data_IF_150314709535
#
_entry.id   IF_150314709535
#
_cell.length_a   1.000
_cell.length_b   1.000
_cell.length_c   1.000
_cell.angle_alpha   90.00
_cell.angle_beta   90.00
_cell.angle_gamma   90.00
#
_symmetry.space_group_name_H-M   'P 1'
#
loop_
_entity.id
_entity.type
_entity.pdbx_description
1 polymer ?
#
# COMPACT_ATOMS: atom_id res chain seq x y z
N UNK A 1 31.49 6.82 -0.30
CA UNK A 1 29.98 6.18 -0.97
C UNK A 1 29.43 6.92 -1.47
N UNK A 2 28.42 6.58 -2.72
CA UNK A 2 28.20 7.51 -3.70
C UNK A 2 26.61 8.09 -3.32
N UNK A 3 26.41 9.11 -3.30
CA UNK A 3 25.42 9.57 -2.51
C UNK A 3 24.08 9.74 -3.73
N UNK A 4 23.15 9.01 -3.49
CA UNK A 4 21.85 9.10 -4.85
C UNK A 4 21.04 10.02 -4.29
N UNK A 5 20.10 10.63 -5.09
CA UNK A 5 19.02 11.76 -4.65
C UNK A 5 18.27 10.83 -5.56
N UNK A 6 16.83 10.50 -4.98
CA UNK A 6 15.94 9.64 -5.75
C UNK A 6 14.80 10.50 -6.00
N UNK A 7 14.52 10.68 -7.39
CA UNK A 7 12.96 11.18 -7.69
C UNK A 7 11.84 10.39 -8.42
N UNK A 8 10.71 9.53 -7.30
CA UNK A 8 10.00 8.34 -7.44
C UNK A 8 8.63 9.21 -8.38
N UNK A 9 8.57 8.99 -9.70
CA UNK A 9 7.91 9.15 -11.11
C UNK A 9 6.18 9.29 -10.59
N UNK A 10 5.48 10.00 -11.00
CA UNK A 10 3.94 9.66 -11.15
C UNK A 10 3.42 9.25 -12.32
N UNK A 11 2.44 8.03 -12.61
CA UNK A 11 1.82 7.71 -13.41
C UNK A 11 1.07 9.19 -13.83
N UNK A 12 0.97 10.44 -14.57
CA UNK A 12 -0.26 11.37 -14.99
C UNK A 12 -0.80 11.52 -15.83
N UNK A 13 -1.29 10.45 -16.64
CA UNK A 13 -1.83 10.23 -17.77
C UNK A 13 -2.70 9.36 -16.76
N UNK A 14 -3.27 8.57 -16.04
CA UNK A 14 -3.82 8.15 -15.18
C UNK A 14 -4.45 8.52 -14.33
N UNK A 15 -4.17 9.92 -14.07
CA UNK A 15 -4.25 10.41 -12.56
C UNK A 15 -5.24 11.36 -13.67
N UNK A 16 -6.46 11.24 -12.69
CA UNK A 16 -7.90 12.15 -12.88
C UNK A 16 -7.78 13.28 -12.31
N UNK A 17 -8.37 14.60 -12.94
CA UNK A 17 -8.73 16.06 -12.31
C UNK A 17 -7.37 16.46 -11.46
N UNK A 18 -6.50 16.17 -12.76
CA UNK A 18 -4.97 16.65 -12.74
C UNK A 18 -5.11 18.00 -13.99
N UNK A 19 -4.33 18.98 -13.87
CA UNK A 19 -3.85 19.79 -14.92
C UNK A 19 -2.43 19.42 -15.64
N UNK A 20 -2.47 18.73 -16.73
CA UNK A 20 -1.44 17.66 -17.19
C UNK A 20 -0.42 18.94 -17.48
N UNK A 21 -0.48 19.81 -18.42
CA UNK A 21 0.35 20.72 -18.46
C UNK A 21 1.22 21.27 -17.58
N UNK A 22 0.26 21.88 -16.93
CA UNK A 22 1.09 22.34 -15.69
C UNK A 22 1.61 21.32 -14.79
N UNK A 23 1.62 20.56 -14.20
CA UNK A 23 1.79 18.99 -14.02
C UNK A 23 3.21 18.90 -14.55
N UNK A 24 3.29 18.46 -15.62
CA UNK A 24 4.63 18.75 -16.80
C UNK A 24 5.50 19.57 -16.17
N UNK A 25 4.92 20.47 -16.65
CA UNK A 25 5.78 21.75 -16.48
C UNK A 25 6.71 22.27 -14.93
N UNK A 26 5.76 22.02 -13.86
CA UNK A 26 6.36 21.87 -12.48
C UNK A 26 6.96 20.60 -11.84
N UNK A 27 7.02 19.77 -12.62
CA UNK A 27 7.74 18.41 -12.23
C UNK A 27 8.92 18.54 -12.78
N UNK A 28 9.36 19.43 -14.02
CA UNK A 28 10.37 19.73 -14.68
C UNK A 28 11.21 20.73 -14.04
N UNK A 29 10.53 21.57 -13.70
CA UNK A 29 11.16 22.43 -12.45
C UNK A 29 11.42 21.76 -11.02
N UNK A 30 11.18 20.84 -11.04
CA UNK A 30 11.45 19.86 -9.28
C UNK A 30 12.93 19.01 -10.11
N UNK A 31 12.72 18.57 -11.55
CA UNK A 31 13.71 17.90 -12.01
C UNK A 31 15.41 18.57 -12.02
N UNK A 32 15.00 20.20 -12.25
CA UNK A 32 15.97 21.16 -12.58
C UNK A 32 16.46 21.63 -11.09
N UNK A 33 15.19 21.62 -10.39
CA UNK A 33 15.98 21.89 -8.42
C UNK A 33 16.80 21.27 -7.90
N UNK A 34 16.95 19.45 -8.62
CA UNK A 34 17.43 18.59 -7.89
C UNK A 34 19.11 18.63 -8.60
N UNK A 35 19.34 18.93 -9.80
CA UNK A 35 20.35 19.48 -10.22
C UNK A 35 21.27 20.34 -9.83
N UNK A 36 20.18 21.55 -9.87
CA UNK A 36 21.00 22.72 -8.87
C UNK A 36 21.82 22.51 -7.66
N UNK A 37 20.32 21.54 -7.16
CA UNK A 37 20.55 21.53 -5.41
C UNK A 37 21.62 20.54 -4.93
N UNK A 38 21.97 19.44 -5.87
CA UNK A 38 22.75 18.35 -5.51
C UNK A 38 23.43 17.92 -6.85
N UNK A 39 24.81 18.63 -6.51
CA UNK A 39 25.66 18.83 -7.56
C UNK A 39 26.66 17.62 -7.04
N UNK A 40 27.01 16.38 -7.68
CA UNK A 40 27.91 15.59 -7.58
C UNK A 40 26.83 14.31 -7.05
N UNK A 41 25.90 14.40 -6.53
CA UNK A 41 25.14 13.11 -6.20
C UNK A 41 24.79 12.60 -7.36
N UNK A 42 24.40 11.16 -7.50
CA UNK A 42 23.63 10.38 -8.50
C UNK A 42 22.38 10.79 -8.54
N UNK A 43 21.91 11.19 -9.60
CA UNK A 43 20.03 11.67 -9.88
C UNK A 43 19.82 10.31 -10.19
N UNK A 44 19.03 9.60 -9.54
CA UNK A 44 18.18 8.69 -10.32
C UNK A 44 16.34 8.70 -10.20
N UNK A 45 16.10 8.80 -11.52
CA UNK A 45 14.22 8.85 -11.51
C UNK A 45 13.73 7.34 -11.62
N UNK A 46 13.14 6.88 -10.97
CA UNK A 46 11.93 5.98 -10.75
C UNK A 46 11.15 6.41 -11.37
N UNK A 47 10.46 5.39 -12.27
CA UNK A 47 9.26 5.58 -13.61
C UNK A 47 7.97 5.01 -12.14
N UNK A 48 6.90 5.71 -12.33
CA UNK A 48 5.61 4.78 -11.70
C UNK A 48 5.85 3.47 -12.59
N UNK A 49 5.25 2.44 -12.14
CA UNK A 49 5.37 0.69 -12.44
C UNK A 49 4.10 0.87 -13.28
N UNK A 50 3.22 1.64 -13.68
CA UNK A 50 2.42 1.18 -14.65
C UNK A 50 2.60 2.76 -15.90
N UNK A 51 3.51 3.74 -15.77
CA UNK A 51 4.02 4.44 -16.46
C UNK A 51 4.61 3.92 -17.84
N UNK A 52 3.73 4.59 -18.81
CA UNK A 52 4.15 4.00 -20.57
C UNK A 52 4.81 4.74 -21.25
N UNK A 53 4.28 6.69 -20.98
CA UNK A 53 4.85 7.47 -22.21
C UNK A 53 5.56 9.08 -21.39
N UNK A 54 5.17 9.42 -20.25
CA UNK A 54 5.38 9.93 -18.99
C UNK A 54 7.01 10.87 -19.13
N UNK A 55 7.94 9.38 -19.21
CA UNK A 55 9.10 9.62 -19.45
C UNK A 55 9.68 11.01 -20.79
N UNK A 56 8.63 10.91 -21.77
CA UNK A 56 8.75 11.61 -22.92
C UNK A 56 8.77 13.30 -23.02
N UNK A 57 7.96 13.60 -21.59
CA UNK A 57 7.43 14.52 -21.72
C UNK A 57 8.32 15.55 -20.80
N UNK A 58 9.06 14.59 -19.94
CA UNK A 58 9.97 15.27 -18.92
C UNK A 58 11.38 15.43 -19.33
N UNK A 59 11.99 16.09 -18.92
CA UNK A 59 13.47 16.65 -18.88
C UNK A 59 14.29 15.45 -17.88
N UNK A 60 14.72 14.83 -18.66
CA UNK A 60 15.22 13.52 -17.08
C UNK A 60 17.05 13.63 -17.72
N UNK A 61 17.25 15.04 -18.56
CA UNK A 61 19.19 14.93 -18.74
C UNK A 61 19.92 14.54 -17.11
N UNK A 62 20.91 14.36 -17.11
CA UNK A 62 21.14 14.28 -15.76
C UNK A 62 21.18 13.05 -15.20
N UNK A 63 19.92 12.25 -15.14
CA UNK A 63 18.98 11.26 -14.52
C UNK A 63 19.36 9.71 -14.70
N UNK A 64 20.15 8.82 -13.89
CA UNK A 64 19.66 7.29 -14.25
C UNK A 64 18.10 7.21 -14.56
N UNK A 65 17.97 6.45 -15.72
CA UNK A 65 16.29 5.90 -15.33
C UNK A 65 16.18 4.60 -14.72
N UNK A 66 15.77 3.86 -13.56
CA UNK A 66 16.27 2.85 -13.21
C UNK A 66 14.45 2.25 -13.22
N UNK A 67 14.54 0.81 -14.02
CA UNK A 67 13.68 0.41 -13.99
C UNK A 67 14.03 -1.13 -13.69
N UNK A 68 13.83 -1.88 -12.76
CA UNK A 68 14.21 -3.00 -12.32
C UNK A 68 13.02 -4.11 -11.53
N UNK A 69 11.95 -3.25 -11.27
CA UNK A 69 10.39 -4.42 -11.55
C UNK A 69 10.46 -4.51 -9.98
N UNK A 70 11.22 -3.73 -9.00
CA UNK A 70 11.27 -3.42 -7.56
C UNK A 70 10.08 -2.71 -7.35
N UNK A 71 9.03 -2.67 -6.38
CA UNK A 71 8.47 -2.01 -5.16
C UNK A 71 9.70 -0.77 -4.94
N UNK A 72 9.21 0.63 -4.76
CA UNK A 72 10.02 1.58 -4.51
C UNK A 72 9.83 0.96 -2.96
N UNK A 73 9.48 0.44 -1.93
CA UNK A 73 9.96 0.00 -0.77
C UNK A 73 10.77 -1.08 -0.79
N UNK A 74 11.18 -1.76 -1.21
CA UNK A 74 12.25 -2.85 -1.61
C UNK A 74 13.60 -1.84 -2.04
N UNK A 75 12.91 -1.55 -3.03
CA UNK A 75 14.91 -0.70 -3.46
C UNK A 75 14.81 0.38 -2.34
N UNK A 76 14.09 1.23 -2.10
CA UNK A 76 14.56 1.50 -1.03
C UNK A 76 15.25 1.43 0.30
N UNK A 77 14.80 0.24 0.91
CA UNK A 77 15.39 -0.81 1.92
C UNK A 77 16.61 -1.32 1.50
N UNK A 78 16.73 -1.99 0.19
CA UNK A 78 17.98 -2.49 -0.50
C UNK A 78 19.40 -1.68 -0.26
N UNK A 79 18.77 0.22 -0.36
CA UNK A 79 19.58 0.86 -0.83
C UNK A 79 19.60 2.11 -0.16
N UNK A 80 19.46 1.52 1.37
CA UNK A 80 19.17 2.82 2.07
C UNK A 80 20.66 3.41 2.73
N UNK A 81 21.81 2.76 2.57
CA UNK A 81 22.96 3.18 2.77
C UNK A 81 23.99 4.54 2.04
N UNK A 82 23.04 4.56 0.22
CA UNK A 82 23.36 4.94 -0.54
C UNK A 82 22.82 5.90 -0.68
N UNK A 83 21.38 6.43 0.04
CA UNK A 83 19.97 7.39 -0.64
C UNK A 83 20.59 8.33 0.69
N UNK A 84 20.90 9.55 0.25
CA UNK A 84 20.74 10.66 0.79
C UNK A 84 19.13 11.38 0.55
N UNK A 85 18.60 11.67 -0.52
CA UNK A 85 17.13 12.07 -0.52
C UNK A 85 16.85 11.35 -1.65
N UNK A 86 14.71 11.20 -0.81
CA UNK A 86 13.91 10.13 -1.35
C UNK A 86 13.12 11.41 -1.73
N UNK A 87 13.17 11.41 -3.00
CA UNK A 87 11.65 12.86 -3.18
C UNK A 87 10.58 12.42 -4.49
N UNK A 88 9.07 13.03 -4.44
CA UNK A 88 8.45 12.87 -5.67
C UNK A 88 7.42 14.10 -5.59
N UNK A 89 6.60 13.97 -6.36
CA UNK A 89 5.40 15.47 -6.16
C UNK A 89 4.19 14.45 -5.33
N UNK A 90 4.08 13.80 -5.65
CA UNK A 90 2.68 13.30 -4.59
C UNK A 90 2.80 11.48 -4.60
N UNK A 91 3.68 10.96 -4.29
CA UNK A 91 4.30 9.46 -4.28
C UNK A 91 4.25 9.00 -2.75
N UNK A 92 3.46 8.28 -2.35
CA UNK A 92 3.76 6.90 -1.31
C UNK A 92 4.54 6.76 -0.81
N UNK A 93 5.79 6.67 -2.04
CA UNK A 93 6.71 6.38 -1.86
C UNK A 93 7.62 7.17 -0.99
N UNK A 94 7.64 8.55 -0.99
CA UNK A 94 8.11 9.24 0.24
C UNK A 94 8.48 9.47 1.47
N UNK A 95 6.90 8.74 1.61
CA UNK A 95 6.54 8.44 3.01
C UNK A 95 7.23 7.35 3.09
N UNK A 96 7.18 5.99 2.70
CA UNK A 96 8.03 4.90 3.04
C UNK A 96 9.21 5.44 3.15
N UNK A 97 9.84 5.93 2.35
CA UNK A 97 11.29 6.50 2.62
C UNK A 97 11.35 7.49 4.03
N UNK A 98 10.79 8.51 4.22
CA UNK A 98 10.74 8.88 5.30
C UNK A 98 10.65 7.71 6.81
N UNK A 99 9.59 6.77 6.54
CA UNK A 99 9.19 6.00 7.63
C UNK A 99 10.15 4.66 7.37
N UNK A 100 11.37 4.83 6.54
CA UNK A 100 12.82 4.19 6.90
C UNK A 100 13.83 5.03 7.64
N UNK A 101 13.74 6.03 7.77
CA UNK A 101 14.64 7.00 8.62
C UNK A 101 15.36 7.84 7.43
N UNK A 102 15.04 7.71 6.39
CA UNK A 102 15.66 8.46 4.90
C UNK A 102 15.10 10.19 5.08
N UNK A 103 16.12 10.81 4.67
CA UNK A 103 15.85 12.22 4.38
C UNK A 103 14.73 11.85 3.29
N UNK A 104 13.31 12.39 2.89
CA UNK A 104 12.04 12.31 2.36
C UNK A 104 11.07 13.89 1.89
N UNK A 105 11.09 13.62 0.49
CA UNK A 105 10.10 15.04 0.71
C UNK A 105 9.11 14.85 -0.53
N UNK A 106 8.08 15.46 -0.77
CA UNK A 106 7.17 16.17 -1.44
C UNK A 106 7.12 17.16 -2.07
N UNK A 107 6.90 17.35 -3.14
CA UNK A 107 6.55 18.62 -3.66
C UNK A 107 4.79 18.97 -4.39
N UNK A 108 4.08 18.47 -3.49
CA UNK A 108 2.72 18.17 -3.44
C UNK A 108 2.18 19.85 -3.47
N UNK A 109 2.85 20.46 -1.88
CA UNK A 109 2.42 22.09 -1.61
C UNK A 109 3.17 22.96 -3.08
N UNK A 110 3.80 22.71 -3.59
CA UNK A 110 4.35 23.28 -3.98
C UNK A 110 3.47 23.00 -5.86
N UNK A 111 2.43 22.14 -5.92
CA UNK A 111 1.57 22.50 -7.15
C UNK A 111 0.58 22.84 -6.49
N UNK A 112 0.44 23.49 -5.87
CA UNK A 112 -0.97 24.68 -5.66
C UNK A 112 -1.96 24.52 -6.96
N UNK A 113 -3.04 24.42 -7.15
CA UNK A 113 -3.98 24.74 -8.32
C UNK A 113 -4.16 23.49 -8.89
N UNK A 114 -3.19 22.33 -9.69
CA UNK A 114 -3.07 21.30 -10.46
C UNK A 114 -3.92 20.37 -9.98
N UNK A 115 -3.94 19.60 -8.69
CA UNK A 115 -4.40 18.97 -8.18
C UNK A 115 -6.41 19.12 -8.14
N UNK A 116 -7.55 18.68 -8.28
CA UNK A 116 -8.36 19.44 -8.03
C UNK A 116 -9.49 17.71 -7.46
N UNK A 117 -10.82 18.16 -6.67
CA UNK A 117 -11.19 17.09 -7.30
C UNK A 117 -11.20 16.36 -5.69
N UNK A 118 -11.93 14.99 -6.21
CA UNK A 118 -11.54 13.91 -5.77
C UNK A 118 -9.98 13.13 -5.16
N UNK A 119 -9.66 14.04 -6.82
CA UNK A 119 -7.90 13.03 -6.48
C UNK A 119 -7.34 14.10 -5.39
N UNK A 120 -7.41 15.49 -5.09
CA UNK A 120 -7.04 16.46 -4.02
C UNK A 120 -7.53 15.80 -2.79
N UNK A 121 -8.59 15.28 -2.69
CA UNK A 121 -9.27 15.05 -1.42
C UNK A 121 -8.28 13.65 -0.93
N UNK A 122 -8.10 13.06 -1.83
CA UNK A 122 -7.34 11.39 -1.39
C UNK A 122 -5.64 11.96 -1.28
N UNK A 123 -5.24 12.93 -2.03
CA UNK A 123 -4.01 13.38 -2.02
C UNK A 123 -4.03 14.19 -0.64
N UNK A 124 -4.35 15.08 -0.29
CA UNK A 124 -4.47 15.83 1.01
C UNK A 124 -4.47 14.60 2.28
N UNK A 125 -5.63 14.48 2.10
CA UNK A 125 -5.66 13.05 3.22
C UNK A 125 -4.67 12.36 3.25
N UNK A 126 -3.88 11.60 2.40
CA UNK A 126 -2.32 10.95 2.81
C UNK A 126 -1.39 11.73 3.03
N UNK A 127 -1.05 12.76 3.04
CA UNK A 127 -0.22 13.86 3.02
C UNK A 127 -0.35 14.54 4.50
N UNK A 128 -1.84 14.12 5.00
CA UNK A 128 -2.35 15.27 5.81
C UNK A 128 -1.74 15.53 7.72
N UNK A 129 -0.87 14.20 8.11
CA UNK A 129 0.07 14.27 9.27
C UNK A 129 1.50 14.61 8.80
N UNK A 130 1.95 14.60 7.79
CA UNK A 130 3.67 14.33 7.12
C UNK A 130 4.09 15.80 7.95
N UNK A 131 4.75 16.30 8.32
CA UNK A 131 5.66 17.10 9.02
C UNK A 131 6.09 18.41 8.33
N UNK A 132 6.05 19.93 8.14
CA UNK A 132 6.20 20.54 7.16
C UNK A 132 7.32 20.29 6.42
N UNK A 133 8.62 20.05 7.17
CA UNK A 133 9.85 20.21 6.23
C UNK A 133 9.86 18.67 5.58
N UNK A 134 9.15 17.60 5.45
CA UNK A 134 8.51 17.07 4.36
C UNK A 134 7.99 17.43 2.97
N UNK A 135 7.77 18.70 3.31
CA UNK A 135 7.11 19.59 2.13
C UNK A 135 8.12 20.65 1.28
N UNK A 136 8.34 20.57 0.52
CA UNK A 136 9.45 21.72 -0.59
C UNK A 136 8.04 22.35 -1.46
N UNK A 137 8.09 23.94 -0.73
CA UNK A 137 7.25 24.67 -1.11
C UNK A 137 8.12 25.66 -1.89
N UNK A 138 9.31 26.24 -1.72
CA UNK A 138 10.36 27.08 -2.76
C UNK A 138 11.12 26.03 -3.69
N UNK A 139 11.51 26.44 -4.49
CA UNK A 139 12.44 25.93 -5.21
C UNK A 139 14.22 26.99 -5.12
N UNK A 140 14.03 27.44 -4.35
CA UNK A 140 15.04 28.29 -4.36
C UNK A 140 15.80 27.63 -3.21
N UNK A 141 15.27 27.29 -2.08
CA UNK A 141 15.90 26.96 -0.97
C UNK A 141 16.42 25.24 -0.93
N UNK A 142 17.38 25.13 0.15
CA UNK A 142 17.95 23.72 0.06
C UNK A 142 17.10 22.96 0.88
N UNK A 143 17.17 21.71 0.23
CA UNK A 143 15.38 20.51 0.90
C UNK A 143 16.27 20.35 2.29
N UNK A 144 15.40 20.94 3.26
CA UNK A 144 15.55 20.30 5.06
C UNK A 144 15.88 19.04 4.66
N UNK A 145 17.10 18.65 6.10
CA UNK A 145 17.30 17.62 6.32
C UNK A 145 16.25 17.06 7.40
N UNK A 146 15.33 15.78 7.27
CA UNK A 146 14.17 15.00 7.95
C UNK A 146 13.96 13.96 8.47
N UNK A 147 14.95 13.28 7.83
CA UNK A 147 15.04 12.03 8.82
C UNK A 147 14.68 12.07 9.54
N UNK A 148 13.63 10.70 10.63
CA UNK A 148 13.42 10.88 11.78
C UNK A 148 13.95 9.71 12.28
N UNK A 149 14.25 9.62 13.88
CA UNK A 149 14.87 8.43 14.78
C UNK A 149 13.94 7.39 14.82
N UNK A 150 13.44 6.29 13.88
CA UNK A 150 12.60 5.27 13.79
C UNK A 150 12.80 4.66 15.60
N UNK A 151 12.25 5.08 16.58
CA UNK A 151 12.32 4.20 17.33
C UNK A 151 11.08 3.36 17.62
N UNK A 152 11.48 1.65 18.44
CA UNK A 152 10.61 0.74 18.22
C UNK A 152 9.41 1.01 18.94
N UNK A 153 8.19 0.41 18.33
CA UNK A 153 6.90 0.51 19.33
C UNK A 153 7.19 -0.44 20.26
N UNK A 154 7.25 -0.57 21.60
CA UNK A 154 6.94 -1.40 22.84
C UNK A 154 6.06 -1.72 23.09
N UNK A 155 4.79 -0.96 23.04
CA UNK A 155 3.82 -1.11 23.42
C UNK A 155 3.01 -2.29 22.50
N UNK A 156 3.12 -1.87 20.78
CA UNK A 156 2.76 -2.46 19.97
C UNK A 156 3.85 -3.91 20.26
N UNK A 157 4.58 -3.61 20.20
CA UNK A 157 5.69 -5.18 20.23
C UNK A 157 5.24 -6.14 21.43
N UNK A 158 5.25 -5.94 22.48
CA UNK A 158 4.51 -6.46 23.77
C UNK A 158 3.26 -7.00 23.54
N UNK A 159 2.34 -6.06 22.79
CA UNK A 159 0.78 -7.08 22.63
C UNK A 159 0.93 -7.88 21.82
N UNK A 160 2.16 -7.25 20.55
CA UNK A 160 1.79 -8.82 19.53
C UNK A 160 2.27 -10.01 20.02
N UNK A 161 3.42 -9.57 20.89
CA UNK A 161 3.73 -10.58 21.43
C UNK A 161 3.05 -11.97 22.29
N UNK A 162 2.38 -10.63 23.39
CA UNK A 162 0.99 -11.47 24.03
C UNK A 162 0.46 -12.59 22.96
N UNK A 163 -0.57 -11.78 22.19
CA UNK A 163 -1.34 -12.27 21.34
C UNK A 163 -0.47 -13.84 20.77
N UNK A 164 0.13 -13.56 20.47
CA UNK A 164 1.16 -14.60 19.86
C UNK A 164 1.59 -15.99 20.69
N UNK A 165 1.89 -15.84 21.95
CA UNK A 165 2.08 -16.45 23.01
C UNK A 165 0.73 -16.91 22.78
N UNK A 166 -0.62 -16.41 22.85
CA UNK A 166 -1.55 -17.36 23.27
C UNK A 166 -2.41 -18.26 22.15
N UNK A 167 -1.61 -17.83 20.79
CA UNK A 167 -2.52 -18.96 19.74
C UNK A 167 -1.38 -19.67 19.43
N UNK A 168 -1.14 -20.77 19.93
CA UNK A 168 0.19 -21.86 19.28
C UNK A 168 0.29 -22.01 18.09
N UNK A 169 -0.97 -22.08 17.20
CA UNK A 169 -0.68 -22.15 15.81
C UNK A 169 -0.08 -21.33 14.96
N UNK A 170 0.39 -22.04 13.59
CA UNK A 170 0.74 -20.95 12.57
C UNK A 170 0.27 -19.50 12.27
N UNK A 171 1.23 -18.68 11.77
CA UNK A 171 0.93 -17.31 11.40
C UNK A 171 0.37 -17.45 9.52
N UNK A 172 -0.24 -17.10 9.20
CA UNK A 172 -1.10 -16.85 8.25
C UNK A 172 -0.98 -15.66 7.64
N UNK A 173 0.18 -14.98 6.96
CA UNK A 173 0.13 -13.92 6.45
C UNK A 173 -0.73 -13.44 4.91
N UNK A 174 -1.81 -12.72 4.63
CA UNK A 174 -2.69 -12.31 3.88
C UNK A 174 -2.05 -11.27 3.02
N UNK A 175 -1.91 -11.10 1.84
CA UNK A 175 -1.39 -10.14 1.23
C UNK A 175 -1.90 -9.90 -0.15
N UNK A 176 -2.04 -8.68 -0.62
CA UNK A 176 -2.44 -8.52 -2.56
C UNK A 176 -1.49 -7.39 -2.98
N UNK A 177 -1.22 -7.08 -1.76
CA UNK A 177 -0.25 -5.63 -2.89
C UNK A 177 1.57 -5.61 -2.05
N UNK A 178 2.01 -5.98 -3.15
CA UNK A 178 3.40 -6.37 -3.00
C UNK A 178 4.37 -5.29 -1.50
N UNK A 179 4.30 -3.97 -2.12
CA UNK A 179 4.67 -3.34 -1.12
C UNK A 179 4.32 -3.51 0.26
N UNK A 180 3.57 -4.09 0.91
CA UNK A 180 3.17 -4.84 2.10
C UNK A 180 4.14 -5.81 2.43
N UNK A 181 4.93 -5.83 1.18
CA UNK A 181 5.81 -7.47 1.65
C UNK A 181 7.21 -6.85 2.45
N UNK A 182 7.73 -5.55 2.60
CA UNK A 182 8.50 -4.96 3.75
C UNK A 182 8.01 -5.11 5.22
N UNK A 183 6.72 -4.89 5.59
CA UNK A 183 5.64 -5.23 6.55
C UNK A 183 5.85 -6.37 7.02
N UNK A 184 5.46 -7.20 6.10
CA UNK A 184 5.45 -8.74 6.46
C UNK A 184 6.58 -9.18 6.33
N UNK A 185 7.73 -9.22 6.15
CA UNK A 185 9.21 -9.20 6.56
C UNK A 185 9.66 -8.92 8.06
N UNK A 186 9.72 -7.70 8.39
CA UNK A 186 9.73 -6.78 9.67
C UNK A 186 8.73 -8.01 10.86
N UNK A 187 7.72 -8.30 10.43
CA UNK A 187 6.68 -8.38 11.28
C UNK A 187 7.30 -10.07 11.34
N UNK A 188 7.46 -10.71 10.43
CA UNK A 188 8.38 -12.01 10.63
C UNK A 188 9.66 -11.95 11.25
N UNK A 189 10.53 -11.36 11.04
CA UNK A 189 11.69 -10.87 11.72
C UNK A 189 11.45 -10.89 12.97
N UNK A 190 10.22 -10.24 13.74
CA UNK A 190 9.55 -9.66 15.09
C UNK A 190 9.18 -11.27 15.97
N UNK A 191 8.37 -11.84 15.26
CA UNK A 191 7.96 -12.96 15.37
C UNK A 191 8.95 -14.06 15.97
N UNK A 192 10.28 -14.40 15.22
CA UNK A 192 11.14 -15.56 14.93
C UNK A 192 12.04 -14.70 16.58
N UNK A 193 12.20 -13.34 16.44
CA UNK A 193 13.41 -13.27 17.65
C UNK A 193 11.89 -13.45 18.79
N UNK A 194 10.99 -13.78 19.10
CA UNK A 194 10.38 -14.34 20.50
C UNK A 194 10.01 -15.62 20.11
N UNK A 195 9.80 -15.71 19.16
CA UNK A 195 9.21 -17.64 18.96
C UNK A 195 9.91 -18.37 17.30
N UNK A 196 11.58 -18.89 17.99
CA UNK A 196 11.93 -18.47 16.62
C UNK A 196 11.51 -19.75 15.42
N UNK A 197 10.92 -20.77 16.55
CA UNK A 197 9.90 -22.34 15.39
C UNK A 197 8.90 -22.14 14.89
N UNK A 198 8.26 -20.81 15.55
CA UNK A 198 7.09 -20.62 15.37
C UNK A 198 6.52 -20.73 13.17
N UNK A 199 6.11 -21.72 13.16
CA UNK A 199 5.64 -21.50 11.49
C UNK A 199 5.21 -20.81 11.21
N UNK A 200 5.23 -19.69 10.04
CA UNK A 200 4.86 -18.33 9.11
C UNK A 200 4.31 -19.05 7.72
N UNK A 201 3.52 -18.77 7.29
CA UNK A 201 3.07 -18.84 6.00
C UNK A 201 2.53 -17.79 5.72
N UNK A 202 2.00 -17.57 4.09
CA UNK A 202 1.81 -16.36 3.13
C UNK A 202 0.70 -16.95 2.52
N UNK A 203 0.03 -16.35 2.69
CA UNK A 203 -1.12 -16.45 1.39
C UNK A 203 -1.06 -15.19 0.60
N UNK A 204 -1.40 -15.27 -0.99
CA UNK A 204 -1.04 -14.30 -1.48
C UNK A 204 -2.43 -14.40 -2.69
N UNK A 205 -2.44 -12.90 -3.07
CA UNK A 205 -3.62 -12.69 -4.09
C UNK A 205 -3.27 -12.62 -5.14
N UNK A 206 -2.80 -13.29 -5.53
CA UNK A 206 -1.98 -13.36 -7.12
C UNK A 206 -2.41 -12.37 -8.12
N UNK A 207 -1.09 -11.42 -8.61
CA UNK A 207 -1.17 -10.62 -9.11
C UNK A 207 0.11 -10.53 -10.74
N UNK A 208 0.02 -10.14 -11.62
CA UNK A 208 1.29 -10.12 -12.44
C UNK A 208 2.29 -9.47 -11.82
N UNK A 209 2.72 -9.23 -10.30
CA UNK A 209 3.86 -8.57 -10.09
C UNK A 209 4.63 -9.57 -8.70
N UNK A 210 3.41 -10.69 -8.75
CA UNK A 210 3.90 -11.95 -8.35
C UNK A 210 4.69 -12.78 -9.09
N UNK A 211 5.67 -12.85 -9.61
CA UNK A 211 6.46 -14.03 -10.74
C UNK A 211 7.87 -14.36 -10.63
N UNK A 212 8.23 -15.02 -11.50
CA UNK A 212 9.92 -15.26 -11.34
C UNK A 212 10.44 -15.08 -9.93
N UNK A 213 11.89 -14.62 -9.81
CA UNK A 213 12.77 -14.59 -8.52
C UNK A 213 12.19 -14.24 -7.25
N UNK A 214 11.16 -13.38 -7.36
CA UNK A 214 9.91 -12.92 -6.10
C UNK A 214 9.56 -13.94 -5.32
N UNK A 215 8.72 -14.76 -6.53
CA UNK A 215 8.16 -15.94 -5.69
C UNK A 215 8.64 -17.03 -5.43
N UNK A 216 9.93 -16.92 -5.88
CA UNK A 216 10.78 -18.11 -5.66
C UNK A 216 11.54 -17.86 -4.27
N UNK A 217 11.89 -16.37 -3.73
CA UNK A 217 11.99 -16.72 -2.57
C UNK A 217 11.46 -15.96 -1.56
N UNK A 218 10.14 -15.79 -1.65
CA UNK A 218 8.87 -15.69 -0.67
C UNK A 218 8.89 -17.72 -0.79
N UNK A 219 9.17 -18.28 -1.33
CA UNK A 219 9.00 -20.10 -0.69
C UNK A 219 10.23 -20.39 -0.33
N UNK A 220 11.42 -19.60 -0.28
CA UNK A 220 12.22 -19.79 0.96
C UNK A 220 12.19 -19.07 2.41
N UNK A 221 11.61 -18.05 2.15
CA UNK A 221 11.35 -17.48 3.69
C UNK A 221 10.07 -17.67 4.57
N UNK A 222 9.26 -18.61 3.23
CA UNK A 222 8.08 -18.84 4.48
C UNK A 222 7.82 -20.49 4.35
N UNK A 223 7.45 -21.53 5.53
CA UNK A 223 6.68 -22.38 5.79
C UNK A 223 5.98 -23.05 4.43
N UNK A 224 5.00 -22.22 4.37
CA UNK A 224 4.30 -22.90 3.01
C UNK A 224 3.74 -21.44 2.31
N UNK A 225 3.54 -21.05 1.00
CA UNK A 225 3.06 -19.90 0.59
C UNK A 225 1.81 -20.58 -0.62
N UNK A 226 0.82 -19.93 -0.26
CA UNK A 226 -0.42 -20.16 -1.34
C UNK A 226 -0.67 -18.92 -2.38
N UNK A 227 -0.72 -19.56 -3.59
CA UNK A 227 -1.34 -18.25 -4.28
C UNK A 227 -2.83 -18.89 -5.05
N UNK A 228 -3.38 -17.47 -4.41
CA UNK A 228 -4.51 -17.73 -5.29
C UNK A 228 -4.76 -16.38 -6.51
N UNK A 229 -5.54 -17.06 -7.73
CA UNK A 229 -6.24 -15.86 -8.57
C UNK A 229 -6.75 -14.64 -8.01
N UNK A 230 -6.42 -13.57 -8.61
CA UNK A 230 -6.92 -12.29 -7.71
C UNK A 230 -8.56 -12.66 -8.34
N UNK A 231 -9.62 -12.05 -7.80
CA UNK A 231 -10.40 -11.79 -8.10
C UNK A 231 -10.93 -10.63 -8.23
N UNK A 232 -11.43 -10.36 -9.13
CA UNK A 232 -11.74 -8.61 -9.21
C UNK A 232 -13.79 -8.74 -9.62
N UNK A 233 -13.80 -7.36 -9.06
CA UNK A 233 -15.95 -7.33 -9.06
C UNK A 233 -16.05 -7.17 -10.22
N UNK A 234 -16.71 -8.28 -10.84
CA UNK A 234 -17.03 -8.36 -12.27
C UNK A 234 -17.78 -9.65 -12.88
N UNK A 235 -18.62 -9.12 -13.90
CA UNK A 235 -19.77 -9.85 -14.23
C UNK A 235 -19.75 -10.80 -14.84
N UNK A 236 -18.30 -10.84 -15.44
CA UNK A 236 -18.07 -11.96 -16.34
C UNK A 236 -17.88 -13.44 -16.10
N UNK A 237 -18.70 -13.95 -16.80
CA UNK A 237 -18.85 -15.26 -16.09
C UNK A 237 -17.55 -16.14 -16.33
N UNK A 238 -16.50 -16.10 -16.99
CA UNK A 238 -15.21 -16.81 -16.35
C UNK A 238 -14.36 -16.48 -14.67
N UNK A 239 -14.72 -14.99 -14.64
CA UNK A 239 -14.17 -14.15 -13.38
C UNK A 239 -15.12 -14.90 -12.36
N UNK A 240 -15.94 -15.12 -12.16
CA UNK A 240 -17.74 -14.96 -11.65
C UNK A 240 -17.08 -16.88 -11.24
N UNK A 241 -16.98 -17.79 -12.04
CA UNK A 241 -16.62 -18.59 -12.14
C UNK A 241 -14.93 -19.32 -11.18
N UNK A 242 -14.21 -18.13 -11.52
CA UNK A 242 -12.88 -18.31 -10.90
C UNK A 242 -13.03 -18.24 -9.50
N UNK A 243 -13.88 -17.00 -8.83
CA UNK A 243 -14.16 -16.55 -7.72
C UNK A 243 -14.85 -17.49 -7.08
N UNK A 244 -15.84 -18.18 -7.48
CA UNK A 244 -16.64 -19.38 -7.09
C UNK A 244 -15.89 -20.78 -6.43
N UNK A 245 -14.74 -21.00 -7.80
CA UNK A 245 -13.67 -22.09 -7.62
C UNK A 245 -13.07 -22.03 -6.16
N UNK A 246 -12.16 -20.15 -6.34
CA UNK A 246 -11.48 -19.95 -5.43
C UNK A 246 -11.99 -20.12 -4.23
N UNK A 247 -13.14 -19.78 -3.90
CA UNK A 247 -13.88 -19.49 -2.60
C UNK A 247 -13.67 -20.97 -2.05
N UNK A 248 -14.38 -21.77 -3.16
CA UNK A 248 -14.35 -23.21 -2.61
C UNK A 248 -13.22 -24.55 -2.47
N UNK A 249 -11.60 -23.76 -2.99
CA UNK A 249 -11.00 -23.75 -2.78
C UNK A 249 -10.34 -23.61 -0.91
N UNK A 250 -10.79 -22.40 -1.10
CA UNK A 250 -10.52 -22.03 -0.02
C UNK A 250 -11.01 -22.18 1.51
N UNK A 251 -12.84 -22.54 1.25
CA UNK A 251 -13.68 -23.24 2.66
C UNK A 251 -13.26 -24.58 2.68
N UNK A 252 -12.38 -25.32 1.73
CA UNK A 252 -11.82 -26.68 2.08
C UNK A 252 -10.88 -26.66 2.31
N UNK A 253 -9.80 -25.87 2.94
CA UNK A 253 -8.11 -25.92 3.50
C UNK A 253 -8.74 -26.30 4.97
N UNK A 254 -8.22 -27.50 5.77
CA UNK A 254 -7.79 -27.21 7.16
C UNK A 254 -6.86 -26.30 7.29
N UNK A 255 -7.46 -25.66 8.47
CA UNK A 255 -6.53 -24.50 9.33
C UNK A 255 -6.98 -24.77 10.93
N UNK A 256 -5.70 -25.33 11.50
CA UNK A 256 -5.74 -25.45 12.65
C UNK A 256 -6.40 -23.91 13.41
N UNK A 257 -7.67 -24.08 14.39
CA UNK A 257 -8.30 -22.95 15.38
C UNK A 257 -7.25 -22.64 16.27
N UNK A 258 -5.94 -22.97 16.62
CA UNK A 258 -4.89 -22.46 17.26
C UNK A 258 -4.13 -20.99 16.16
N UNK A 259 -4.29 -21.25 15.02
CA UNK A 259 -3.72 -20.07 13.87
C UNK A 259 -4.10 -19.00 13.93
N UNK A 260 -3.22 -17.99 13.63
CA UNK A 260 -3.79 -16.10 13.41
C UNK A 260 -3.64 -16.18 11.93
N UNK A 261 -4.68 -15.64 11.92
CA UNK A 261 -4.77 -14.92 9.96
C UNK A 261 -4.30 -13.47 10.59
N UNK A 262 -3.52 -12.83 9.51
CA UNK A 262 -3.01 -11.68 9.98
C UNK A 262 -3.56 -11.03 8.54
N UNK A 263 -4.13 -10.11 8.20
CA UNK A 263 -4.67 -9.47 6.89
C UNK A 263 -4.35 -8.16 6.87
N UNK A 264 -3.52 -7.96 5.83
CA UNK A 264 -3.16 -6.50 5.00
C UNK A 264 -3.67 -6.27 3.55
N UNK A 265 -4.92 -7.02 3.70
CA UNK A 265 -5.51 -7.08 1.76
C UNK A 265 -7.07 -6.38 2.37
N UNK A 266 -7.10 -5.78 2.96
CA UNK A 266 -8.47 -5.26 3.87
C UNK A 266 -9.90 -5.04 2.74
N UNK A 267 -9.32 -5.24 1.32
CA UNK A 267 -10.22 -5.42 0.53
C UNK A 267 -10.65 -6.37 -0.41
N UNK A 268 -9.45 -7.48 -0.33
CA UNK A 268 -9.46 -8.38 -0.97
C UNK A 268 -10.61 -9.64 -0.92
N UNK A 269 -10.96 -9.98 -1.70
CA UNK A 269 -12.10 -11.31 -1.60
C UNK A 269 -11.05 -12.32 -1.14
N UNK A 270 -9.87 -12.62 -1.73
CA UNK A 270 -9.08 -13.59 -0.52
C UNK A 270 -9.32 -13.40 1.00
N UNK A 271 -8.73 -12.54 1.43
CA UNK A 271 -8.88 -12.13 2.52
C UNK A 271 -10.40 -12.64 3.21
N UNK A 272 -11.45 -11.76 2.20
CA UNK A 272 -12.86 -12.38 3.18
C UNK A 272 -12.82 -13.86 3.12
N UNK A 273 -12.47 -14.50 1.75
CA UNK A 273 -12.99 -16.63 1.96
C UNK A 273 -12.18 -16.28 3.33
N UNK A 274 -11.04 -16.39 3.64
CA UNK A 274 -10.80 -16.77 4.75
C UNK A 274 -10.93 -16.49 6.08
N UNK A 275 -11.64 -15.15 6.13
CA UNK A 275 -12.33 -14.49 7.65
C UNK A 275 -13.49 -15.23 7.53
N UNK A 276 -14.22 -15.48 6.68
CA UNK A 276 -15.85 -16.02 6.65
C UNK A 276 -15.64 -17.43 6.73
N UNK A 277 -14.63 -18.30 6.07
CA UNK A 277 -14.83 -19.62 6.10
C UNK A 277 -14.24 -20.43 7.25
N UNK A 278 -13.44 -19.39 7.94
CA UNK A 278 -12.70 -20.15 9.23
C UNK A 278 -12.52 -19.25 10.26
N UNK A 279 -13.81 -19.03 11.18
CA UNK A 279 -14.43 -18.25 12.50
C UNK A 279 -13.39 -18.39 13.32
N UNK A 280 -12.78 -20.03 13.65
CA UNK A 280 -11.98 -20.14 14.96
C UNK A 280 -10.21 -19.46 15.04
N UNK A 281 -9.59 -19.33 13.91
CA UNK A 281 -8.43 -18.63 13.83
C UNK A 281 -8.47 -17.54 14.87
N UNK A 282 -7.60 -16.83 15.49
CA UNK A 282 -7.37 -15.51 16.25
C UNK A 282 -6.85 -14.72 14.59
N UNK A 283 -7.78 -13.69 14.50
CA UNK A 283 -7.66 -12.48 13.26
C UNK A 283 -7.72 -11.17 13.46
N UNK A 284 -6.22 -10.52 12.97
CA UNK A 284 -5.26 -9.77 12.84
C UNK A 284 -6.12 -9.19 11.78
N UNK A 285 -6.40 -7.58 11.62
CA UNK A 285 -5.83 -6.90 10.59
C UNK A 285 -4.44 -5.60 10.77
N UNK A 286 -4.13 -5.56 9.66
CA UNK A 286 -2.71 -4.81 9.50
C UNK A 286 -3.44 -3.77 8.80
N UNK A 287 -3.59 -2.01 8.72
CA UNK A 287 -3.88 -1.34 7.69
C UNK A 287 -3.79 -0.04 8.26
N UNK A 288 -2.88 0.31 6.91
CA UNK A 288 -2.82 2.10 6.98
C UNK A 288 -3.55 2.96 7.45
N UNK A 289 -3.51 3.76 8.46
CA UNK A 289 -4.27 4.47 9.09
C UNK A 289 -5.08 5.66 8.20
N UNK A 290 -4.47 5.88 7.07
CA UNK A 290 -5.33 7.05 5.92
C UNK A 290 -6.41 5.97 5.20
N UNK A 291 -5.49 4.92 4.63
CA UNK A 291 -6.29 3.98 4.14
C UNK A 291 -7.95 3.47 4.76
N UNK A 292 -7.81 3.48 6.23
CA UNK A 292 -8.80 2.86 6.79
C UNK A 292 -9.97 4.18 7.01
N UNK A 293 -8.91 5.63 7.22
CA UNK A 293 -10.09 6.82 6.91
C UNK A 293 -10.73 6.84 5.23
N UNK A 294 -9.68 7.14 4.89
CA UNK A 294 -10.26 6.73 3.38
C UNK A 294 -11.50 6.19 2.86
N UNK A 295 -11.12 4.99 3.24
CA UNK A 295 -11.80 3.69 3.23
C UNK A 295 -13.24 3.67 3.48
N UNK A 296 -12.93 3.46 5.06
CA UNK A 296 -13.92 3.69 5.78
C UNK A 296 -14.82 4.10 6.13
N UNK A 297 -13.88 5.75 6.56
CA UNK A 297 -15.10 6.94 6.68
C UNK A 297 -14.68 7.82 5.86
N UNK A 298 -15.17 7.62 4.12
CA UNK A 298 -15.24 8.30 3.34
C UNK A 298 -15.49 10.16 3.61
N UNK A 299 -16.28 10.28 4.17
CA UNK A 299 -17.27 11.28 4.78
C UNK A 299 -16.12 12.93 5.25
N UNK A 300 -15.71 11.77 6.40
CA UNK A 300 -14.69 12.13 7.47
C UNK A 300 -13.15 12.86 6.28
N UNK A 301 -12.86 12.24 5.24
CA UNK A 301 -11.89 12.58 4.80
C UNK A 301 -12.42 13.56 3.65
N UNK A 302 -13.46 13.91 3.65
CA UNK A 302 -13.90 15.07 2.76
C UNK A 302 -14.77 14.95 1.60
N UNK A 303 -15.05 13.40 1.24
CA UNK A 303 -15.45 12.76 -0.19
C UNK A 303 -17.34 13.49 0.24
N UNK A 304 -18.27 13.25 -0.98
CA UNK A 304 -19.32 13.99 -0.58
C UNK A 304 -20.09 12.21 -1.28
N UNK A 305 -20.63 11.37 0.13
CA UNK A 305 -21.45 10.57 -0.15
C UNK A 305 -22.15 10.14 -1.35
N UNK A 306 -23.01 11.25 -1.81
CA UNK A 306 -23.93 11.40 -2.78
C UNK A 306 -22.93 11.22 -4.13
N UNK A 307 -22.02 11.34 -4.17
CA UNK A 307 -20.87 11.11 -5.45
C UNK A 307 -20.70 9.59 -5.49
N UNK A 308 -20.62 8.67 -4.40
CA UNK A 308 -20.27 6.98 -3.97
C UNK A 308 -21.95 6.45 -5.00
N UNK A 309 -21.01 5.50 -5.56
CA UNK A 309 -22.37 5.04 -7.15
C UNK A 309 -21.75 3.55 -6.90
N UNK A 310 -22.80 2.68 -6.11
CA UNK A 310 -22.72 1.14 -6.60
C UNK A 310 -22.72 0.84 -7.76
N UNK A 311 -21.50 -0.44 -7.89
CA UNK A 311 -21.19 -0.55 -9.62
C UNK A 311 -22.40 -1.67 -9.37
N UNK A 312 -23.11 -2.30 -10.74
CA UNK A 312 -23.92 -3.43 -11.08
C UNK A 312 -22.42 -4.59 -10.36
N UNK A 313 -21.69 -4.46 -10.63
CA UNK A 313 -20.71 -6.02 -10.60
C UNK A 313 -20.75 -6.00 -8.75
N UNK A 314 -20.57 -4.59 -8.16
CA UNK A 314 -20.51 -4.42 -7.08
C UNK A 314 -21.96 -4.92 -6.08
N UNK A 315 -22.95 -4.22 -6.74
CA UNK A 315 -24.52 -5.00 -6.38
C UNK A 315 -24.59 -6.47 -6.22
N UNK A 316 -24.32 -7.37 -7.49
CA UNK A 316 -24.17 -8.42 -7.59
C UNK A 316 -23.29 -9.09 -6.91
N UNK A 317 -22.56 -8.46 -6.61
CA UNK A 317 -21.67 -9.83 -5.65
C UNK A 317 -22.16 -9.31 -4.05
N UNK A 318 -22.00 -8.34 -3.45
CA UNK A 318 -23.33 -7.80 -2.51
C UNK A 318 -24.41 -8.63 -1.98
N UNK A 319 -25.59 -8.96 -3.07
CA UNK A 319 -26.65 -9.06 -2.72
C UNK A 319 -26.53 -10.78 -3.53
N UNK A 320 -25.71 -11.39 -4.15
CA UNK A 320 -26.30 -12.49 -4.66
C UNK A 320 -25.21 -13.16 -4.53
N UNK A 321 -23.82 -13.03 -5.44
CA UNK A 321 -22.56 -13.92 -4.86
C UNK A 321 -22.07 -14.14 -2.97
N UNK A 322 -21.65 -13.39 -2.65
CA UNK A 322 -20.98 -13.56 -1.41
C UNK A 322 -22.00 -14.36 -0.52
N UNK A 323 -23.61 -13.76 -0.39
CA UNK A 323 -24.41 -14.24 0.52
C UNK A 323 -24.25 -16.07 -0.35
N UNK A 324 -24.30 -16.27 -1.24
CA UNK A 324 -24.30 -17.78 -1.87
C UNK A 324 -23.32 -18.30 -1.57
N UNK A 325 -22.10 -18.04 -1.61
CA UNK A 325 -20.94 -18.26 -1.32
C UNK A 325 -20.98 -18.59 0.43
N UNK A 326 -21.45 -17.87 1.37
CA UNK A 326 -21.43 -17.60 2.20
C UNK A 326 -20.49 -16.89 3.07
N UNK A 327 -20.17 -15.94 2.22
CA UNK A 327 -18.93 -14.54 2.95
C UNK A 327 -19.44 -13.52 3.58
N UNK A 328 -18.82 -13.12 3.92
CA UNK A 328 -18.99 -11.40 4.28
C UNK A 328 -19.47 -10.60 3.82
N UNK A 329 -20.62 -9.91 3.43
CA UNK A 329 -21.21 -8.56 2.65
C UNK A 329 -19.82 -7.44 2.46
N UNK A 330 -19.82 -7.15 1.23
CA UNK A 330 -18.93 -6.09 1.05
C UNK A 330 -19.20 -4.61 0.01
N UNK A 331 -19.42 -3.95 0.17
CA UNK A 331 -19.54 -2.56 -0.62
C UNK A 331 -18.89 -2.14 -1.34
N UNK A 332 -19.00 -2.63 -2.88
CA UNK A 332 -18.08 -1.92 -3.81
C UNK A 332 -18.61 -0.40 -4.67
N UNK A 333 -17.94 0.67 -4.46
CA UNK A 333 -18.51 1.63 -4.75
C UNK A 333 -17.28 2.30 -5.57
N UNK A 334 -17.54 3.12 -7.02
CA UNK A 334 -16.63 4.31 -6.92
C UNK A 334 -17.36 5.80 -7.10
N UNK A 335 -16.50 6.13 -6.79
CA UNK A 335 -16.55 8.04 -6.55
C UNK A 335 -17.10 8.22 -8.06
N UNK A 336 -18.13 9.24 -8.46
CA UNK A 336 -18.66 9.88 -9.49
C UNK A 336 -17.56 10.40 -10.78
N UNK A 337 -17.88 10.47 -11.65
CA UNK A 337 -16.74 11.07 -12.98
C UNK A 337 -16.50 12.65 -12.67
N UNK A 338 -15.16 12.99 -12.65
CA UNK A 338 -14.20 12.19 -13.85
C UNK A 338 -13.22 11.33 -12.69
N UNK A 339 -13.70 11.23 -11.65
CA UNK A 339 -12.82 10.63 -11.04
C UNK A 339 -12.74 8.85 -10.69
N UNK A 340 -12.62 7.93 -11.21
CA UNK A 340 -13.22 6.12 -10.87
C UNK A 340 -12.12 6.04 -9.84
N UNK A 341 -11.99 6.60 -8.22
CA UNK A 341 -11.69 5.94 -7.08
C UNK A 341 -12.67 4.98 -6.51
N UNK A 342 -12.04 3.89 -6.59
CA UNK A 342 -12.66 2.82 -6.19
C UNK A 342 -12.92 2.53 -4.02
N UNK A 343 -13.55 2.79 -3.82
CA UNK A 343 -14.02 2.44 -2.61
C UNK A 343 -14.61 1.02 -2.23
N UNK A 344 -13.88 0.40 -1.88
CA UNK A 344 -14.05 -1.27 -1.11
C UNK A 344 -13.75 -1.29 0.29
N UNK A 345 -15.20 -1.80 0.69
CA UNK A 345 -15.19 -2.40 2.46
C UNK A 345 -15.78 -3.11 2.40
N UNK A 346 -15.84 -4.35 3.78
CA UNK A 346 -16.66 -4.82 4.14
C UNK A 346 -17.87 -3.99 4.97
N UNK A 347 -18.93 -4.82 5.24
CA UNK A 347 -20.00 -4.05 5.69
C UNK A 347 -20.71 -3.83 7.04
N UNK A 348 -20.10 -4.99 7.33
CA UNK A 348 -19.55 -4.91 8.98
C UNK A 348 -18.58 -4.11 9.43
N UNK A 349 -18.26 -3.51 10.08
CA UNK A 349 -16.92 -2.88 10.77
C UNK A 349 -15.59 -4.18 11.05
N UNK A 350 -14.36 -3.53 11.18
CA UNK A 350 -13.64 -4.35 10.88
C UNK A 350 -13.75 -5.31 12.47
N UNK A 351 -13.67 -4.48 13.72
CA UNK A 351 -14.09 -4.72 14.97
C UNK A 351 -14.99 -5.77 15.19
N UNK A 352 -15.87 -6.13 14.17
CA UNK A 352 -16.92 -7.21 14.08
C UNK A 352 -16.23 -8.52 13.31
N UNK A 353 -15.50 -8.24 13.00
CA UNK A 353 -14.46 -9.70 12.09
C UNK A 353 -13.43 -9.80 12.67
N UNK A 354 -12.28 -9.34 13.15
CA UNK A 354 -11.18 -9.34 13.34
C UNK A 354 -10.96 -8.72 15.10
N UNK A 355 -10.41 -10.16 15.18
CA UNK A 355 -10.03 -9.45 17.38
C UNK A 355 -9.29 -8.50 17.37
N UNK A 356 -8.57 -8.05 16.55
CA UNK A 356 -7.41 -7.30 16.67
C UNK A 356 -7.73 -6.14 15.39
N UNK A 357 -7.48 -4.85 15.39
CA UNK A 357 -7.28 -3.73 14.70
C UNK A 357 -5.83 -2.79 14.51
N UNK A 358 -4.88 -3.40 13.96
CA UNK A 358 -3.61 -2.50 13.90
C UNK A 358 -3.60 -1.47 12.80
N UNK A 359 -3.69 -0.10 13.52
CA UNK A 359 -3.76 0.93 12.43
C UNK A 359 -2.02 1.41 12.35
N UNK A 360 -1.19 1.23 11.21
CA UNK A 360 -0.35 2.10 10.88
C UNK A 360 -0.11 3.31 10.53
N UNK A 361 0.74 4.25 10.89
CA UNK A 361 0.67 5.38 10.49
C UNK A 361 1.76 5.86 9.64
N UNK A 362 1.17 7.04 8.51
CA UNK A 362 2.23 7.22 7.50
C UNK A 362 3.86 8.06 7.98
N UNK A 363 3.11 8.44 9.07
CA UNK A 363 4.45 9.16 9.83
C UNK A 363 4.70 8.66 11.55
N UNK A 364 5.66 7.90 11.68
CA UNK A 364 5.94 7.49 13.20
C UNK A 364 5.70 8.90 14.10
N UNK A 365 5.16 8.96 15.45
CA UNK A 365 5.60 9.71 16.12
C UNK A 365 7.08 10.49 16.27
N UNK A 366 7.08 11.55 16.07
CA UNK A 366 8.25 12.27 16.73
C UNK A 366 7.63 12.33 18.15
N UNK A 367 8.97 11.40 18.55
CA UNK A 367 9.46 11.85 20.38
C UNK A 367 10.88 12.52 20.63
#
# INVERSE_FOLDING_TARGET
MEEWVIFFGADFYNMTEIDIPAFIEKTNQCLDYLRKKFPGSKLIYRPHPDESRELFDLDLGGFFIQRDGQSAEEFLWANQRNIKHALSVCSTSSIAALSLGLNAHAFYKYFRGVFRGAHKIFVDKYFSDLPGDFFIEDLNSAPPENKINILPDRTFIEEFRQIISVNSGSLWFIVAESRLLLVITALTKLVKSFFPDRQINLIISGHHRWQGQTLTALHQDFHQVLVFPRCFYSLKLNKLFSAWRTAKKIKKLSVNSSSIFIGLAHHSFIENCFISYHPKPFKLAFIPEKTWEITFQPERSGFNLKNLRVTKAGWFYNYFLEPFLGLNRTSYQQYSEPSHLAFIRLQKSLEQLYDRVFLFKNCPPSH
#
